data_IF_837918315120
#
_entry.id   IF_837918315120
#
_cell.length_a   1.000
_cell.length_b   1.000
_cell.length_c   1.000
_cell.angle_alpha   90.00
_cell.angle_beta   90.00
_cell.angle_gamma   90.00
#
_symmetry.space_group_name_H-M   'P 1'
#
loop_
_entity.id
_entity.type
_entity.pdbx_description
1 polymer ?
#
# COMPACT_ATOMS: atom_id res chain seq x y z
N UNK A 1 13.73 10.95 6.45
CA UNK A 1 13.40 10.31 5.68
C UNK A 1 13.71 8.49 6.28
N UNK A 2 12.52 8.41 7.52
CA UNK A 2 12.63 6.96 8.19
C UNK A 2 11.52 5.52 7.50
N UNK A 3 11.95 4.61 7.09
CA UNK A 3 10.92 3.62 6.93
C UNK A 3 10.78 2.30 8.24
N UNK A 4 9.57 3.19 8.57
CA UNK A 4 8.88 1.56 9.45
C UNK A 4 8.43 0.43 9.20
N UNK A 5 9.29 -0.66 9.22
CA UNK A 5 9.43 -2.06 8.27
C UNK A 5 8.68 -3.12 9.49
N UNK A 6 7.15 -2.91 9.49
CA UNK A 6 6.42 -3.88 10.90
C UNK A 6 5.97 -5.15 9.70
N UNK A 7 6.58 -6.40 10.50
CA UNK A 7 6.30 -7.72 10.02
C UNK A 7 5.11 -8.51 10.52
N UNK A 8 4.19 -8.97 9.97
CA UNK A 8 2.73 -9.49 10.03
C UNK A 8 3.10 -11.11 9.92
N UNK A 9 2.20 -11.31 10.51
CA UNK A 9 1.90 -13.06 10.65
C UNK A 9 0.74 -13.98 10.31
N UNK A 10 -0.30 -12.87 10.00
CA UNK A 10 -1.75 -13.80 9.51
C UNK A 10 -2.59 -12.27 9.41
N UNK A 11 -2.39 -11.87 8.16
CA UNK A 11 -3.06 -10.56 7.43
C UNK A 11 -3.99 -11.48 6.43
N UNK A 12 -5.21 -10.78 5.82
CA UNK A 12 -5.85 -11.28 4.69
C UNK A 12 -5.35 -10.66 3.76
N UNK A 13 -4.44 -11.33 2.97
CA UNK A 13 -3.88 -11.15 1.67
C UNK A 13 -5.74 -10.62 1.43
N UNK A 14 -5.33 -9.74 -0.35
CA UNK A 14 -6.12 -9.21 -1.53
C UNK A 14 -6.68 -10.87 -2.08
N UNK A 15 -5.81 -11.74 -1.92
CA UNK A 15 -6.14 -12.72 -2.52
C UNK A 15 -7.50 -13.82 -1.73
N UNK A 16 -7.63 -13.80 -0.71
CA UNK A 16 -8.41 -13.65 0.21
C UNK A 16 -7.72 -15.15 1.48
N UNK A 17 -6.37 -15.22 1.05
CA UNK A 17 -5.66 -16.18 1.74
C UNK A 17 -5.03 -15.34 3.07
N UNK A 18 -5.13 -16.22 4.47
CA UNK A 18 -4.23 -15.16 5.30
C UNK A 18 -3.23 -15.60 5.31
N UNK A 19 -2.25 -15.12 5.25
CA UNK A 19 -0.71 -15.21 5.02
C UNK A 19 0.28 -14.31 6.02
N UNK A 20 1.52 -14.02 6.62
CA UNK A 20 2.58 -13.61 6.46
C UNK A 20 3.43 -12.88 5.58
N UNK A 21 3.78 -11.43 6.57
CA UNK A 21 4.08 -10.75 5.26
C UNK A 21 5.10 -9.02 6.01
N UNK A 22 5.03 -8.19 5.51
CA UNK A 22 5.68 -7.25 5.84
C UNK A 22 4.96 -5.86 5.53
N UNK A 23 4.75 -4.80 6.10
CA UNK A 23 4.23 -3.60 5.98
C UNK A 23 5.57 -2.51 6.21
N UNK A 24 5.49 -1.86 4.81
CA UNK A 24 7.00 -0.84 4.92
C UNK A 24 5.66 0.54 4.99
N UNK A 25 5.94 1.09 6.06
CA UNK A 25 5.07 2.95 5.90
C UNK A 25 6.67 3.41 6.37
N UNK A 26 6.03 4.54 5.63
CA UNK A 26 7.53 5.72 5.29
C UNK A 26 6.45 7.17 5.25
N UNK A 27 7.11 7.90 6.20
CA UNK A 27 6.38 9.44 5.98
C UNK A 27 7.67 10.50 5.74
N UNK A 28 7.90 11.26 5.62
CA UNK A 28 8.67 12.52 5.56
C UNK A 28 8.11 13.90 5.75
N UNK A 29 7.47 13.88 6.92
CA UNK A 29 6.97 15.05 7.43
C UNK A 29 6.10 16.16 6.80
N UNK A 30 6.39 15.87 5.49
CA UNK A 30 6.22 17.53 4.79
C UNK A 30 4.60 16.90 4.14
N UNK A 31 3.83 15.50 4.47
CA UNK A 31 3.02 15.42 3.34
C UNK A 31 3.15 14.84 2.21
N UNK A 32 4.28 13.90 2.39
CA UNK A 32 4.35 12.19 1.48
C UNK A 32 4.39 11.42 2.54
N UNK A 33 3.47 10.23 2.12
CA UNK A 33 3.26 9.07 2.99
C UNK A 33 2.82 8.05 1.71
N UNK A 34 3.86 7.27 2.13
CA UNK A 34 4.08 5.59 1.61
C UNK A 34 3.69 4.83 2.28
N UNK A 35 2.65 4.05 2.16
CA UNK A 35 2.46 2.29 2.73
C UNK A 35 2.35 1.19 1.71
N UNK A 36 3.11 0.41 1.67
CA UNK A 36 3.82 -0.60 0.93
C UNK A 36 3.44 -1.99 1.79
N UNK A 37 2.51 -2.68 1.43
CA UNK A 37 2.56 -3.99 1.96
C UNK A 37 2.72 -4.85 1.20
N UNK A 38 3.42 -5.83 1.69
CA UNK A 38 4.27 -7.10 1.18
C UNK A 38 3.55 -8.28 1.35
N UNK A 39 2.63 -8.84 0.77
CA UNK A 39 2.09 -10.30 1.57
C UNK A 39 3.10 -11.75 0.99
N UNK A 40 3.12 -12.46 1.52
CA UNK A 40 4.17 -13.59 1.37
C UNK A 40 3.55 -14.64 0.60
N UNK A 41 2.23 -14.88 0.21
CA UNK A 41 1.89 -15.12 -1.35
C UNK A 41 2.55 -14.48 -2.81
N UNK A 42 3.07 -13.77 -2.59
CA UNK A 42 2.75 -12.32 -3.75
C UNK A 42 2.10 -11.44 -3.97
N UNK A 43 1.23 -11.34 -3.31
CA UNK A 43 0.16 -10.21 -3.09
C UNK A 43 1.29 -8.99 -2.71
N UNK A 44 0.60 -7.42 -3.37
CA UNK A 44 1.36 -6.12 -2.97
C UNK A 44 0.06 -5.12 -2.56
N UNK A 45 0.02 -4.14 -1.80
CA UNK A 45 -0.56 -3.20 -1.88
C UNK A 45 0.55 -2.17 -1.30
N UNK A 46 -0.11 -1.10 -2.40
CA UNK A 46 0.91 0.14 -2.57
C UNK A 46 0.10 1.34 -2.35
N UNK A 47 0.17 2.39 -1.17
CA UNK A 47 -0.32 3.18 -1.09
C UNK A 47 0.09 4.81 -0.70
N UNK A 48 0.13 5.67 -1.53
CA UNK A 48 0.80 6.86 -1.97
C UNK A 48 0.02 7.73 -1.47
N UNK A 49 0.36 8.82 -1.03
CA UNK A 49 -0.62 9.78 -0.49
C UNK A 49 1.00 11.07 -0.85
N UNK A 50 0.55 11.81 -1.51
CA UNK A 50 1.21 12.99 -2.41
C UNK A 50 1.00 14.36 -1.14
N UNK A 51 1.84 15.59 -1.47
CA UNK A 51 1.70 16.38 -1.23
C UNK A 51 0.05 17.50 -1.35
N UNK A 52 -0.31 17.15 -2.32
CA UNK A 52 -1.10 17.63 -2.99
C UNK A 52 -2.80 17.34 -2.00
N UNK A 53 -2.41 16.43 -1.08
CA UNK A 53 -3.81 15.57 -0.40
C UNK A 53 -4.06 14.30 -1.21
N UNK A 54 -3.82 14.56 -2.97
CA UNK A 54 -4.11 13.27 -3.60
C UNK A 54 -3.36 11.83 -2.86
N UNK A 55 -4.28 11.03 -2.93
CA UNK A 55 -3.62 9.51 -2.61
C UNK A 55 -4.02 8.62 -3.77
N UNK A 56 -2.90 7.63 -4.13
CA UNK A 56 -2.88 7.05 -4.97
C UNK A 56 -3.04 5.67 -4.50
N UNK A 57 -3.62 4.46 -4.33
CA UNK A 57 -4.09 3.10 -3.96
C UNK A 57 -3.85 1.91 -5.25
N UNK A 58 -2.62 1.19 -5.05
CA UNK A 58 -2.35 0.27 -6.41
C UNK A 58 -2.63 -1.00 -5.52
N UNK A 59 -3.37 -2.15 -5.44
CA UNK A 59 -3.64 -3.65 -5.46
C UNK A 59 -3.26 -4.25 -6.15
N UNK A 60 -2.10 -5.16 -5.93
CA UNK A 60 -1.70 -6.03 -6.94
C UNK A 60 -1.75 -7.63 -6.16
N UNK A 61 -2.25 -8.58 -6.94
CA UNK A 61 -2.25 -9.97 -7.01
C UNK A 61 -0.80 -10.39 -6.94
N UNK A 62 -0.64 -11.71 -6.13
CA UNK A 62 0.32 -12.59 -6.68
C UNK A 62 0.36 -13.27 -8.07
N UNK A 63 -1.03 -13.29 -9.12
CA UNK A 63 -1.31 -13.76 -9.95
C UNK A 63 -0.98 -12.09 -11.43
N UNK A 64 -0.05 -11.00 -10.88
CA UNK A 64 0.23 -10.05 -11.68
C UNK A 64 -1.41 -9.26 -11.73
N UNK A 65 -2.47 -9.57 -11.42
CA UNK A 65 -3.57 -8.94 -11.59
C UNK A 65 -3.92 -7.89 -10.57
N UNK A 66 -3.83 -6.26 -11.49
CA UNK A 66 -4.15 -5.55 -10.43
C UNK A 66 -5.74 -5.34 -10.45
N UNK A 67 -6.27 -5.86 -8.83
CA UNK A 67 -7.13 -5.65 -8.42
C UNK A 67 -8.01 -4.22 -7.81
N UNK A 68 -6.88 -3.24 -7.76
CA UNK A 68 -7.77 -2.00 -7.12
C UNK A 68 -6.16 -0.89 -8.09
N UNK A 69 -6.69 0.02 -9.06
CA UNK A 69 -5.55 0.85 -9.24
C UNK A 69 -5.99 2.89 -9.00
N UNK A 70 -6.18 3.36 -8.35
CA UNK A 70 -7.35 4.27 -7.91
C UNK A 70 -6.41 5.39 -7.60
N UNK A 71 -6.66 6.60 -7.87
CA UNK A 71 -6.32 7.94 -7.92
C UNK A 71 -7.13 8.52 -7.26
N UNK A 72 -7.39 9.02 -6.09
CA UNK A 72 -8.19 10.03 -5.54
C UNK A 72 -7.60 11.62 -5.63
N UNK A 73 -7.57 12.28 -6.45
CA UNK A 73 -7.54 13.51 -6.71
C UNK A 73 -8.64 14.23 -6.38
N UNK A 74 -8.06 15.05 -4.94
CA UNK A 74 -9.10 15.50 -4.65
C UNK A 74 -9.17 16.84 -5.34
N UNK A 75 -9.25 17.13 -6.60
CA UNK A 75 -9.40 18.46 -7.40
C UNK A 75 -10.50 19.18 -7.25
N UNK A 76 -10.62 19.89 -5.56
CA UNK A 76 -12.38 20.45 -5.52
C UNK A 76 -12.25 21.69 -6.75
N UNK A 77 -12.98 21.30 -7.38
CA UNK A 77 -13.19 23.15 -8.97
C UNK A 77 -14.24 23.48 -7.89
#
# INVERSE_FOLDING_TARGET
>A
MIGTRTPFTSERAPCGKRVSGARYFEDDGSGIRCDDVSYACGCRSISHQFHDGSCRTRVTRHDGRVLLNELSAEHAE
#
